data_IF_933738719572
#
_entry.id   IF_933738719572
#
_cell.length_a   1.000
_cell.length_b   1.000
_cell.length_c   1.000
_cell.angle_alpha   90.00
_cell.angle_beta   90.00
_cell.angle_gamma   90.00
#
_symmetry.space_group_name_H-M   'P 1'
#
loop_
_entity.id
_entity.type
_entity.pdbx_description
1 polymer ?
#
# COMPACT_ATOMS: atom_id res chain seq x y z
N UNK A 1 -23.40 -5.77 -7.24
CA UNK A 1 -22.22 -5.73 -6.12
C UNK A 1 -21.92 -6.72 -5.05
N UNK A 2 -21.14 -7.59 -4.80
CA UNK A 2 -20.73 -8.25 -3.54
C UNK A 2 -20.79 -7.64 -1.76
N UNK A 3 -21.34 -8.39 -1.34
CA UNK A 3 -21.17 -7.56 0.61
C UNK A 3 -19.83 -7.34 0.63
N UNK A 4 -19.25 -8.18 0.24
CA UNK A 4 -17.14 -7.62 0.44
C UNK A 4 -16.99 -6.61 -0.15
N UNK A 5 -17.39 -6.50 -1.96
CA UNK A 5 -17.18 -5.26 -2.37
C UNK A 5 -17.58 -3.96 -1.52
N UNK A 6 -19.12 -4.10 -1.32
CA UNK A 6 -19.36 -2.45 -0.40
C UNK A 6 -18.58 -2.73 0.85
N UNK A 7 -18.20 -3.70 1.21
CA UNK A 7 -17.74 -3.58 2.76
C UNK A 7 -16.43 -2.63 2.59
N UNK A 8 -15.55 -3.02 1.75
CA UNK A 8 -14.41 -2.51 1.19
C UNK A 8 -14.58 -0.91 0.99
N UNK A 9 -16.00 -0.55 -0.22
CA UNK A 9 -15.83 0.95 -0.69
C UNK A 9 -16.10 1.61 0.42
N UNK A 10 -16.53 1.20 1.56
CA UNK A 10 -16.81 1.78 2.91
C UNK A 10 -15.77 2.69 3.24
N UNK A 11 -14.64 1.99 3.47
CA UNK A 11 -13.20 1.92 4.22
C UNK A 11 -12.04 3.19 2.91
N UNK A 12 -12.95 3.18 1.84
CA UNK A 12 -12.00 3.80 0.09
C UNK A 12 -13.05 5.06 0.59
N UNK A 13 -13.68 6.02 1.10
CA UNK A 13 -14.00 7.01 0.96
C UNK A 13 -12.97 8.50 1.43
N UNK A 14 -12.61 9.25 0.70
CA UNK A 14 -11.72 10.26 0.69
C UNK A 14 -12.39 11.47 1.32
N UNK A 15 -11.34 12.21 1.93
CA UNK A 15 -11.88 13.06 3.15
C UNK A 15 -12.74 14.71 2.28
N UNK A 16 -13.85 14.42 3.58
CA UNK A 16 -14.46 15.84 2.26
C UNK A 16 -14.17 17.13 2.62
N UNK A 17 -13.04 17.24 4.07
CA UNK A 17 -12.67 18.41 3.92
C UNK A 17 -10.84 18.68 3.28
N UNK A 18 -11.00 19.52 2.75
CA UNK A 18 -9.49 19.93 2.35
C UNK A 18 -8.85 20.36 3.43
N UNK A 19 -6.93 20.63 3.63
CA UNK A 19 -6.34 21.25 4.65
C UNK A 19 -4.99 21.79 3.43
N UNK A 20 -4.46 23.03 4.02
CA UNK A 20 -3.50 23.51 3.82
C UNK A 20 -1.96 22.84 3.70
N UNK A 21 -1.12 22.13 3.36
CA UNK A 21 0.28 21.39 3.14
C UNK A 21 1.19 22.59 3.70
N UNK A 22 2.07 22.95 4.36
CA UNK A 22 2.74 23.56 4.75
C UNK A 22 4.28 23.44 4.21
N UNK A 23 4.97 23.98 3.41
CA UNK A 23 6.21 23.45 2.96
C UNK A 23 7.13 24.72 3.11
N UNK A 24 8.30 24.76 3.43
CA UNK A 24 9.56 25.88 3.53
C UNK A 24 9.16 26.77 2.78
N UNK A 25 8.43 26.23 1.28
CA UNK A 25 8.35 27.38 0.42
C UNK A 25 6.99 27.95 0.43
N UNK A 26 6.13 27.08 0.19
CA UNK A 26 4.83 27.82 0.02
C UNK A 26 3.95 26.67 1.13
N UNK A 27 2.41 27.11 1.52
CA UNK A 27 1.35 26.56 2.01
C UNK A 27 0.09 26.26 0.67
N UNK A 28 0.69 24.69 0.52
CA UNK A 28 -0.29 23.96 -0.80
C UNK A 28 -1.61 23.61 -0.11
N UNK A 29 -2.79 24.32 -1.43
CA UNK A 29 -4.40 23.52 -0.78
C UNK A 29 -4.52 22.25 -1.56
N UNK A 30 -4.39 21.60 -0.74
CA UNK A 30 -5.50 20.24 -1.05
C UNK A 30 -6.82 20.36 -0.80
N UNK A 31 -7.92 20.29 -1.80
CA UNK A 31 -9.08 20.49 -1.35
C UNK A 31 -10.01 18.87 -1.70
N UNK A 32 -11.31 18.68 -1.89
CA UNK A 32 -11.71 17.34 -1.62
C UNK A 32 -11.77 16.66 -3.10
N UNK A 33 -11.82 18.00 -3.83
CA UNK A 33 -11.54 16.82 -5.49
C UNK A 33 -10.37 16.55 -5.75
N UNK A 34 -9.48 17.00 -5.28
CA UNK A 34 -7.95 16.30 -5.33
C UNK A 34 -7.92 14.85 -4.58
N UNK A 35 -8.35 15.18 -3.47
CA UNK A 35 -8.66 13.39 -2.78
C UNK A 35 -9.14 12.93 -3.57
N UNK A 36 -10.63 12.82 -3.89
CA UNK A 36 -11.01 11.99 -4.34
C UNK A 36 -10.43 11.29 -5.86
N UNK A 37 -10.09 12.44 -6.45
CA UNK A 37 -8.99 11.89 -7.52
C UNK A 37 -7.69 11.19 -7.07
N UNK A 38 -7.17 11.53 -6.09
CA UNK A 38 -5.87 10.66 -5.48
C UNK A 38 -6.42 9.12 -5.01
N UNK A 39 -7.84 8.95 -4.51
CA UNK A 39 -8.15 7.86 -4.13
C UNK A 39 -9.06 6.85 -5.75
N UNK A 40 -9.08 7.67 -6.22
CA UNK A 40 -9.34 7.19 -7.55
C UNK A 40 -8.08 6.53 -8.37
N UNK A 41 -6.73 6.92 -8.01
CA UNK A 41 -5.85 6.35 -8.51
C UNK A 41 -5.74 4.70 -8.50
N UNK A 42 -5.74 4.24 -7.26
CA UNK A 42 -5.40 2.91 -7.36
C UNK A 42 -6.11 1.70 -8.78
N UNK A 43 -4.98 1.27 -9.90
CA UNK A 43 -5.95 0.14 -10.43
C UNK A 43 -6.28 -1.13 -10.19
N UNK A 44 -7.42 -0.98 -10.86
CA UNK A 44 -8.10 -2.33 -10.90
C UNK A 44 -7.85 -3.35 -10.58
N UNK A 45 -7.91 -4.44 -9.67
CA UNK A 45 -7.22 -5.37 -9.04
C UNK A 45 -6.39 -5.20 -8.09
N UNK A 46 -5.51 -4.09 -7.60
CA UNK A 46 -4.50 -3.81 -6.67
C UNK A 46 -5.67 -3.74 -5.22
N UNK A 47 -4.67 -4.52 -4.43
CA UNK A 47 -5.65 -4.87 -3.12
C UNK A 47 -6.16 -3.56 -2.37
N UNK A 48 -6.65 -3.42 -1.64
CA UNK A 48 -6.87 -1.99 -0.74
C UNK A 48 -6.18 -2.18 0.60
N UNK A 49 -5.27 -2.76 0.94
CA UNK A 49 -4.11 -2.56 2.46
C UNK A 49 -2.80 -1.95 1.51
N UNK A 50 -2.79 -2.19 -0.09
CA UNK A 50 -1.48 -2.01 -1.36
C UNK A 50 -1.74 -0.82 -1.51
N UNK A 51 -3.07 -0.36 -2.08
CA UNK A 51 -3.43 0.99 -2.83
C UNK A 51 -3.08 2.38 -2.27
N UNK A 52 -3.02 2.35 -0.69
CA UNK A 52 -2.66 3.34 -0.43
C UNK A 52 -0.93 4.50 -0.80
N UNK A 53 0.04 3.33 -1.36
CA UNK A 53 1.35 4.00 -2.31
C UNK A 53 0.85 4.53 -3.45
N UNK A 54 -0.32 4.03 -3.52
CA UNK A 54 -0.35 4.51 -5.47
C UNK A 54 -1.43 6.40 -5.11
N UNK A 55 -1.94 6.29 -4.14
CA UNK A 55 -2.48 7.38 -3.43
C UNK A 55 -1.72 8.19 -3.20
N UNK A 56 -0.68 7.96 -2.28
CA UNK A 56 0.61 8.76 -1.80
C UNK A 56 1.06 9.36 -3.50
N UNK A 57 1.52 8.95 -4.35
CA UNK A 57 2.27 9.10 -5.26
C UNK A 57 1.56 10.06 -6.03
N UNK A 58 0.06 10.05 -5.95
CA UNK A 58 -0.48 10.96 -7.00
C UNK A 58 -1.25 12.29 -6.24
N UNK A 59 -1.09 12.44 -4.89
CA UNK A 59 -1.34 13.37 -3.97
C UNK A 59 -0.46 14.17 -4.26
N UNK A 60 1.27 13.70 -3.74
CA UNK A 60 2.58 14.10 -4.36
C UNK A 60 2.84 14.65 -5.64
N UNK A 61 2.32 14.32 -6.65
CA UNK A 61 2.10 14.68 -8.30
C UNK A 61 1.23 15.81 -8.12
N UNK A 62 -0.47 15.74 -7.79
CA UNK A 62 -1.36 16.78 -8.15
C UNK A 62 -0.50 17.82 -7.48
N UNK A 63 0.26 17.92 -5.83
CA UNK A 63 0.43 18.91 -5.18
C UNK A 63 1.98 19.84 -5.99
N UNK A 64 2.62 18.33 -6.29
CA UNK A 64 3.93 19.67 -7.04
C UNK A 64 3.01 20.28 -8.60
N UNK A 65 2.17 19.57 -9.32
CA UNK A 65 1.79 20.47 -10.23
C UNK A 65 0.75 21.49 -9.97
N UNK A 66 0.45 21.93 -8.84
CA UNK A 66 0.01 22.95 -8.23
C UNK A 66 1.07 24.08 -7.82
N UNK A 67 2.45 23.95 -7.23
CA UNK A 67 3.29 24.45 -7.17
C UNK A 67 3.67 25.51 -8.21
N UNK A 68 3.88 26.67 -8.06
CA UNK A 68 3.89 28.40 -9.07
C UNK A 68 5.52 28.78 -8.60
N UNK A 69 6.37 28.29 -7.86
CA UNK A 69 7.14 28.91 -7.33
C UNK A 69 8.23 28.87 -7.84
N UNK A 70 9.49 29.39 -7.61
CA UNK A 70 10.79 29.40 -8.03
C UNK A 70 11.73 28.28 -7.60
N UNK A 71 11.37 27.40 -6.65
CA UNK A 71 12.27 26.34 -6.69
C UNK A 71 11.62 25.16 -7.64
N UNK A 72 12.33 24.03 -7.57
CA UNK A 72 12.59 23.13 -8.46
C UNK A 72 11.02 22.15 -8.31
N UNK A 73 10.73 21.47 -8.58
CA UNK A 73 10.16 20.41 -8.71
C UNK A 73 9.91 19.19 -7.45
N UNK A 74 11.00 18.68 -7.99
CA UNK A 74 11.83 17.57 -7.28
C UNK A 74 12.03 17.79 -5.88
N UNK A 75 12.59 19.28 -5.84
CA UNK A 75 12.68 19.76 -3.77
C UNK A 75 11.00 19.96 -3.58
N UNK A 76 10.32 20.54 -4.15
CA UNK A 76 9.29 20.58 -3.97
C UNK A 76 8.46 19.08 -3.24
N UNK A 77 8.54 18.07 -4.24
CA UNK A 77 8.23 16.65 -3.92
C UNK A 77 8.41 16.05 -3.26
N UNK A 78 10.44 16.45 -2.80
CA UNK A 78 11.08 15.52 -1.57
C UNK A 78 10.28 16.66 -0.18
N UNK A 79 9.74 17.59 -0.07
CA UNK A 79 9.55 18.43 1.02
C UNK A 79 8.21 17.94 1.41
N UNK A 80 7.31 17.56 0.55
CA UNK A 80 6.02 17.25 0.68
C UNK A 80 5.78 15.63 0.80
N UNK A 81 6.48 14.72 0.58
CA UNK A 81 6.93 13.83 1.27
C UNK A 81 6.87 13.56 1.91
N UNK A 82 7.64 14.49 2.88
CA UNK A 82 8.04 14.31 4.42
C UNK A 82 7.70 14.95 5.10
N UNK A 83 6.20 15.68 4.12
CA UNK A 83 5.56 16.45 5.31
C UNK A 83 4.35 15.39 6.20
N UNK A 84 4.58 15.32 7.60
CA UNK A 84 3.73 14.44 8.53
C UNK A 84 2.69 14.95 8.61
N UNK A 85 2.39 16.03 8.40
CA UNK A 85 0.60 15.86 8.63
C UNK A 85 -0.16 15.64 7.67
N UNK A 86 0.52 15.66 6.03
CA UNK A 86 0.03 15.42 5.26
C UNK A 86 -0.25 13.87 5.11
N UNK A 87 0.54 13.09 5.06
CA UNK A 87 0.86 11.57 5.93
C UNK A 87 -0.29 11.12 6.80
N UNK A 88 -0.04 12.06 7.84
CA UNK A 88 -1.43 11.38 8.75
C UNK A 88 -2.41 11.86 8.49
N UNK A 89 -2.92 12.44 7.55
CA UNK A 89 -4.25 12.73 7.32
C UNK A 89 -4.43 11.83 5.80
N UNK A 90 -3.75 11.18 5.24
CA UNK A 90 -4.10 9.92 4.39
C UNK A 90 -4.12 8.82 4.86
N UNK A 91 -3.57 8.00 6.38
CA UNK A 91 -3.28 7.77 7.28
C UNK A 91 -4.22 7.29 7.92
N UNK A 92 -5.11 8.67 8.18
CA UNK A 92 -6.40 8.31 9.21
C UNK A 92 -7.67 8.25 8.00
N UNK A 93 -7.18 8.56 6.86
CA UNK A 93 -8.63 8.35 5.58
C UNK A 93 -8.46 6.90 5.55
N UNK A 94 -7.24 6.46 5.10
CA UNK A 94 -7.19 4.97 4.72
C UNK A 94 -6.90 3.93 5.86
N UNK A 95 -8.04 3.44 6.34
CA UNK A 95 -7.99 2.75 7.30
C UNK A 95 -7.29 1.32 6.99
N UNK A 96 -6.35 0.68 7.16
CA UNK A 96 -5.95 -0.98 6.50
C UNK A 96 -7.08 -1.94 7.49
N UNK A 97 -7.74 -2.85 6.83
CA UNK A 97 -8.59 -3.76 7.25
C UNK A 97 -8.00 -5.28 7.10
N UNK A 98 -8.09 -5.92 8.21
CA UNK A 98 -8.05 -7.17 8.44
C UNK A 98 -9.38 -7.88 7.44
N UNK A 99 -9.34 -8.93 6.68
CA UNK A 99 -10.24 -10.02 5.75
C UNK A 99 -11.03 -10.96 7.64
N UNK A 100 -10.78 -11.39 8.24
CA UNK A 100 -11.43 -11.73 9.39
C UNK A 100 -12.09 -10.53 10.12
N UNK A 101 -11.45 -9.83 9.92
CA UNK A 101 -12.59 -8.34 10.89
C UNK A 101 -13.70 -8.11 10.44
N UNK A 102 -13.11 -7.67 9.02
CA UNK A 102 -14.07 -7.30 7.90
C UNK A 102 -15.83 -8.58 7.83
N UNK A 103 -15.08 -9.71 7.69
CA UNK A 103 -16.58 -10.70 7.88
C UNK A 103 -16.68 -11.05 8.85
N UNK A 104 -16.07 -10.61 10.12
CA UNK A 104 -16.90 -10.71 11.52
C UNK A 104 -17.48 -9.71 11.95
N UNK A 105 -17.40 -8.51 10.97
CA UNK A 105 -18.29 -7.02 11.15
C UNK A 105 -19.24 -7.36 10.53
N UNK A 106 -19.75 -8.10 9.88
CA UNK A 106 -20.51 -8.05 8.69
C UNK A 106 -21.62 -9.63 9.67
N UNK A 107 -20.98 -10.47 10.22
CA UNK A 107 -21.79 -11.18 11.37
C UNK A 107 -22.19 -10.54 12.55
N UNK A 108 -21.57 -9.49 13.04
CA UNK A 108 -22.15 -8.78 14.36
C UNK A 108 -22.95 -7.37 14.33
N UNK A 109 -22.36 -6.78 13.33
CA UNK A 109 -23.06 -5.18 13.21
C UNK A 109 -24.78 -5.68 11.88
N UNK A 110 -25.68 -5.94 12.76
CA UNK A 110 -26.95 -5.86 11.80
C UNK A 110 -27.33 -4.85 10.57
N UNK A 111 -26.51 -3.41 11.03
CA UNK A 111 -26.88 -2.32 10.27
C UNK A 111 -25.87 -2.39 9.19
N UNK A 112 -24.50 -2.58 9.56
CA UNK A 112 -23.39 -3.05 8.49
C UNK A 112 -24.28 -4.24 7.41
N UNK A 113 -24.44 -4.74 7.65
CA UNK A 113 -24.47 -5.95 6.75
C UNK A 113 -26.00 -5.44 6.06
N UNK A 114 -26.53 -4.99 6.43
CA UNK A 114 -27.90 -4.29 5.62
C UNK A 114 -27.47 -3.15 4.94
N UNK A 115 -26.12 -2.29 4.88
CA UNK A 115 -25.66 -2.06 4.24
C UNK A 115 -24.99 -2.38 2.94
N UNK A 116 -24.22 -3.31 3.18
CA UNK A 116 -23.39 -4.38 2.51
C UNK A 116 -24.33 -4.81 1.57
N UNK A 117 -24.86 -5.78 1.43
CA UNK A 117 -26.08 -6.18 1.39
C UNK A 117 -27.64 -6.15 1.28
N UNK A 118 -28.10 -4.93 0.42
CA UNK A 118 -29.03 -4.42 0.27
C UNK A 118 -30.54 -5.29 -0.07
N UNK A 119 -29.97 -6.20 -0.90
CA UNK A 119 -30.85 -7.60 -1.36
C UNK A 119 -31.16 -8.65 -0.16
N UNK A 120 -30.95 -8.60 1.43
CA UNK A 120 -31.62 -9.30 1.86
C UNK A 120 -32.37 -8.87 2.84
N UNK A 121 -33.18 -9.64 3.15
CA UNK A 121 -34.29 -9.30 3.97
C UNK A 121 -33.75 -9.08 5.46
N UNK A 122 -34.65 -7.69 6.36
CA UNK A 122 -34.15 -8.24 8.00
C UNK A 122 -34.23 -9.97 8.69
N UNK A 123 -34.74 -10.23 8.62
CA UNK A 123 -35.18 -11.18 9.08
C UNK A 123 -34.11 -12.93 8.50
N UNK A 124 -33.55 -12.43 7.35
CA UNK A 124 -32.28 -13.15 6.88
C UNK A 124 -31.16 -12.79 7.60
N UNK A 125 -30.91 -11.06 7.65
CA UNK A 125 -30.16 -10.39 8.60
C UNK A 125 -30.01 -10.75 9.60
N UNK A 126 -31.10 -11.00 10.44
CA UNK A 126 -31.03 -11.32 11.56
C UNK A 126 -30.93 -12.45 11.82
N UNK A 127 -31.30 -13.70 11.32
CA UNK A 127 -30.65 -15.08 11.43
C UNK A 127 -29.06 -15.00 11.19
N UNK A 128 -28.67 -14.23 10.33
CA UNK A 128 -27.23 -14.57 10.22
C UNK A 128 -26.41 -13.75 11.12
N UNK A 129 -26.81 -13.10 11.93
CA UNK A 129 -26.48 -12.23 13.73
C UNK A 129 -25.91 -13.60 14.32
N UNK A 130 -24.13 -13.57 14.51
CA UNK A 130 -23.88 -14.73 15.21
C UNK A 130 -23.17 -13.93 16.85
N UNK A 131 -23.20 -14.36 18.11
CA UNK A 131 -22.87 -14.20 19.38
C UNK A 131 -21.23 -14.90 19.45
N UNK A 132 -21.19 -15.41 18.64
CA UNK A 132 -18.89 -15.14 18.32
C UNK A 132 -18.92 -15.30 17.05
N UNK A 133 -18.77 -13.91 16.78
CA UNK A 133 -18.52 -13.56 14.84
C UNK A 133 -17.54 -14.31 14.06
N UNK A 134 -16.51 -14.68 14.77
CA UNK A 134 -14.75 -15.40 14.75
C UNK A 134 -15.19 -17.37 14.47
N UNK A 135 -16.25 -17.27 15.25
CA UNK A 135 -16.68 -19.16 14.72
C UNK A 135 -16.93 -19.35 13.62
N UNK A 136 -15.54 -19.49 12.41
CA UNK A 136 -16.16 -19.85 11.26
C UNK A 136 -16.53 -21.47 10.82
N UNK A 137 -17.12 -21.44 9.91
CA UNK A 137 -17.98 -22.30 9.44
C UNK A 137 -17.37 -22.32 8.03
N UNK A 138 -17.44 -23.51 7.15
CA UNK A 138 -17.29 -24.06 6.24
C UNK A 138 -17.74 -22.84 4.78
N UNK A 139 -19.28 -22.45 5.56
CA UNK A 139 -20.14 -21.45 4.52
C UNK A 139 -19.35 -20.46 4.86
N UNK A 140 -18.20 -19.56 5.42
CA UNK A 140 -18.07 -18.42 5.85
C UNK A 140 -16.20 -18.55 5.14
N UNK A 141 -15.92 -20.05 4.54
CA UNK A 141 -14.37 -19.76 3.95
C UNK A 141 -14.75 -18.79 2.28
N UNK A 142 -15.74 -19.38 1.59
CA UNK A 142 -15.58 -18.32 0.46
C UNK A 142 -15.65 -16.63 0.41
N UNK A 143 -16.53 -16.78 1.80
CA UNK A 143 -16.01 -15.02 1.97
C UNK A 143 -14.95 -14.52 2.65
N UNK A 144 -14.16 -15.21 3.40
CA UNK A 144 -12.68 -14.88 3.88
C UNK A 144 -12.01 -14.88 2.76
N UNK A 145 -12.32 -16.00 2.18
CA UNK A 145 -11.15 -15.74 0.65
C UNK A 145 -11.48 -14.64 -0.39
N UNK A 146 -12.49 -14.70 -0.56
CA UNK A 146 -13.11 -13.43 -1.09
C UNK A 146 -12.58 -12.08 -1.13
N UNK A 147 -12.35 -11.83 0.61
CA UNK A 147 -11.92 -10.50 1.01
C UNK A 147 -10.53 -10.33 1.40
N UNK A 148 -9.92 -11.88 1.65
CA UNK A 148 -8.48 -11.32 1.62
C UNK A 148 -8.14 -11.08 0.05
N UNK A 149 -8.51 -11.66 -0.83
CA UNK A 149 -8.13 -11.35 -2.34
C UNK A 149 -8.75 -10.07 -2.52
N UNK A 150 -9.32 -9.42 -2.40
CA UNK A 150 -10.05 -8.03 -2.30
C UNK A 150 -8.97 -6.97 -1.25
N UNK A 151 -8.50 -7.35 -0.16
CA UNK A 151 -8.03 -6.16 0.89
C UNK A 151 -6.39 -6.64 0.84
N UNK A 152 -5.98 -7.74 0.41
CA UNK A 152 -4.66 -7.94 0.20
C UNK A 152 -4.37 -8.12 1.79
N UNK A 153 -2.68 -8.79 2.55
CA UNK A 153 -2.25 -9.21 3.53
C UNK A 153 -2.04 -8.17 4.28
N UNK A 154 -2.88 -7.40 5.39
CA UNK A 154 -2.19 -6.33 5.64
C UNK A 154 -0.86 -6.16 6.24
N UNK A 155 0.04 -7.38 7.20
CA UNK A 155 1.26 -8.04 7.62
C UNK A 155 2.04 -7.26 6.24
N UNK A 156 1.61 -7.61 5.14
CA UNK A 156 2.33 -7.43 4.07
C UNK A 156 2.84 -6.35 3.90
N UNK A 157 1.64 -5.43 4.31
CA UNK A 157 1.88 -3.92 3.50
C UNK A 157 2.28 -3.18 4.84
N UNK A 158 1.86 -3.87 5.96
CA UNK A 158 2.96 -2.74 7.23
C UNK A 158 4.39 -3.01 7.37
N UNK A 159 4.39 -4.30 7.08
CA UNK A 159 5.97 -4.72 6.92
C UNK A 159 7.18 -4.27 5.60
N UNK A 160 6.10 -4.29 4.67
CA UNK A 160 6.41 -3.11 3.15
C UNK A 160 7.19 -1.68 3.71
N UNK A 161 6.09 -1.25 4.67
CA UNK A 161 6.36 0.72 5.29
C UNK A 161 7.44 0.51 5.91
N UNK A 162 7.52 -0.19 6.84
CA UNK A 162 8.71 -0.53 7.70
C UNK A 162 9.88 -0.52 7.09
N UNK A 163 10.13 -1.63 6.09
CA UNK A 163 10.99 -1.73 5.47
C UNK A 163 11.77 -0.47 4.49
N UNK A 164 10.62 0.17 4.22
CA UNK A 164 10.44 1.39 3.34
C UNK A 164 10.99 2.70 3.92
N UNK A 165 10.03 2.90 5.30
CA UNK A 165 10.80 3.41 6.49
C UNK A 165 12.32 3.47 6.91
N UNK A 166 12.55 2.27 6.76
CA UNK A 166 14.02 1.85 7.32
C UNK A 166 15.38 2.02 6.77
N UNK A 167 14.62 2.24 4.81
CA UNK A 167 15.58 2.23 4.06
C UNK A 167 15.78 3.46 3.57
N UNK A 168 14.52 4.35 3.64
CA UNK A 168 14.74 6.00 3.83
C UNK A 168 15.18 6.49 4.91
N UNK A 169 15.15 6.04 6.35
CA UNK A 169 16.02 6.22 7.29
C UNK A 169 17.48 5.95 6.96
N UNK A 170 17.90 5.06 6.25
CA UNK A 170 19.33 4.75 6.24
C UNK A 170 19.77 5.57 4.96
N UNK A 171 19.26 5.81 4.06
CA UNK A 171 19.66 6.67 3.04
C UNK A 171 19.42 8.25 3.82
N UNK A 172 18.79 8.70 4.17
CA UNK A 172 19.23 10.00 4.99
C UNK A 172 20.13 10.10 5.86
N UNK A 173 20.63 9.16 6.68
CA UNK A 173 21.96 8.90 7.89
C UNK A 173 23.13 8.73 6.62
N UNK A 174 22.90 8.21 5.47
CA UNK A 174 24.59 8.13 4.48
C UNK A 174 24.12 9.43 3.38
N UNK A 175 23.27 10.31 3.17
CA UNK A 175 23.26 11.30 2.44
C UNK A 175 23.94 12.53 3.65
N UNK A 176 23.71 12.22 4.94
CA UNK A 176 23.78 13.26 6.42
C UNK A 176 25.83 13.26 5.88
N UNK A 177 26.06 11.73 5.89
CA UNK A 177 27.43 11.27 6.30
C UNK A 177 28.51 11.93 4.85
N UNK A 178 27.76 11.54 3.34
CA UNK A 178 27.93 12.01 2.65
C UNK A 178 28.53 13.62 2.96
N UNK A 179 27.55 14.15 3.02
CA UNK A 179 27.68 15.90 3.26
C UNK A 179 28.85 16.44 4.27
N UNK A 180 28.70 15.85 5.51
CA UNK A 180 30.16 15.70 6.57
C UNK A 180 31.71 15.40 5.31
N UNK A 181 31.50 14.49 5.02
CA UNK A 181 32.69 14.08 4.28
C UNK A 181 32.98 14.74 3.01
N UNK A 182 32.20 15.79 2.59
CA UNK A 182 32.06 16.73 1.43
C UNK A 182 32.40 18.34 2.14
N UNK A 183 32.45 18.43 3.25
CA UNK A 183 32.70 19.41 4.62
C UNK A 183 33.96 19.85 4.46
N UNK A 184 34.85 18.25 4.74
CA UNK A 184 35.85 17.89 5.10
C UNK A 184 37.24 18.26 3.63
N UNK A 185 36.89 18.89 2.84
CA UNK A 185 37.92 19.78 2.07
C UNK A 185 39.05 19.20 2.06
N UNK A 186 40.16 18.37 1.25
CA UNK A 186 41.51 17.95 1.38
C UNK A 186 41.72 19.46 0.20
N UNK A 187 43.16 19.48 0.25
CA UNK A 187 43.44 20.64 -0.52
C UNK A 187 43.67 20.90 -1.91
N UNK A 188 43.56 19.98 -2.30
CA UNK A 188 43.82 19.57 -3.76
C UNK A 188 42.39 19.26 -4.61
N UNK A 189 41.71 19.82 -4.73
CA UNK A 189 39.82 19.92 -5.50
C UNK A 189 39.57 19.10 -6.46
N UNK A 190 40.68 18.16 -6.97
CA UNK A 190 40.09 17.42 -8.09
C UNK A 190 40.23 15.90 -7.52
N UNK A 191 40.22 15.72 -6.63
CA UNK A 191 40.05 14.05 -5.71
C UNK A 191 38.99 13.86 -5.25
N UNK A 192 38.44 15.36 -4.93
CA UNK A 192 36.66 15.15 -3.89
C UNK A 192 35.63 15.00 -5.22
N UNK A 193 35.71 15.59 -6.67
CA UNK A 193 34.71 15.39 -7.47
C UNK A 193 34.80 13.84 -7.95
N UNK A 194 35.54 12.76 -8.27
CA UNK A 194 36.02 11.66 -8.92
C UNK A 194 35.28 10.74 -7.49
N UNK A 195 35.70 10.98 -6.09
CA UNK A 195 35.29 10.40 -4.70
C UNK A 195 33.55 10.97 -4.82
N UNK A 196 32.98 12.03 -5.32
CA UNK A 196 31.79 12.06 -5.33
C UNK A 196 30.83 11.00 -6.29
N UNK A 197 31.23 11.14 -7.54
CA UNK A 197 30.29 10.87 -8.67
C UNK A 197 30.51 9.12 -8.24
N UNK A 198 32.27 8.49 -7.93
CA UNK A 198 32.17 7.35 -7.04
C UNK A 198 31.44 6.76 -6.00
N UNK A 199 31.37 7.23 -5.06
CA UNK A 199 30.48 7.06 -4.12
C UNK A 199 28.79 7.09 -4.30
N UNK A 200 28.32 8.06 -4.80
CA UNK A 200 26.90 7.83 -5.39
C UNK A 200 26.94 6.60 -5.83
N UNK A 201 27.39 6.71 -7.25
CA UNK A 201 27.17 5.41 -8.51
C UNK A 201 27.63 3.70 -7.34
N UNK A 202 28.43 3.62 -6.68
CA UNK A 202 28.56 2.45 -5.50
C UNK A 202 27.58 2.32 -5.22
N UNK A 203 26.56 3.41 -4.20
CA UNK A 203 25.22 3.45 -3.51
C UNK A 203 24.19 2.97 -3.97
N UNK A 204 24.01 3.66 -5.70
CA UNK A 204 23.39 3.05 -6.90
C UNK A 204 23.02 1.55 -6.73
N UNK A 205 24.02 1.32 -7.33
CA UNK A 205 24.35 -0.32 -7.28
C UNK A 205 23.90 -1.51 -6.03
N UNK A 206 24.10 -0.74 -4.90
CA UNK A 206 23.69 -1.48 -3.61
C UNK A 206 22.40 -1.69 -3.61
N UNK A 207 21.62 -0.23 -3.73
CA UNK A 207 20.49 -0.18 -4.07
C UNK A 207 19.63 -1.25 -4.69
N UNK A 208 19.57 -1.39 -5.68
CA UNK A 208 19.60 -2.35 -6.88
C UNK A 208 19.46 -3.65 -6.61
N UNK A 209 20.71 -4.41 -5.95
CA UNK A 209 20.99 -5.42 -5.35
C UNK A 209 19.95 -5.57 -4.19
N UNK A 210 19.06 -4.84 -3.35
CA UNK A 210 18.68 -5.23 -1.65
C UNK A 210 17.15 -5.08 -2.90
N UNK A 211 16.80 -4.05 -3.93
CA UNK A 211 15.50 -4.10 -4.90
C UNK A 211 15.26 -6.01 -5.28
N UNK A 212 16.36 -6.54 -6.48
CA UNK A 212 16.47 -7.42 -6.62
C UNK A 212 16.32 -9.12 -5.93
N UNK A 213 17.04 -8.88 -4.65
CA UNK A 213 16.79 -9.84 -4.02
C UNK A 213 15.60 -10.57 -3.45
N UNK A 214 15.08 -8.96 -3.53
CA UNK A 214 12.98 -9.76 -2.91
C UNK A 214 12.28 -10.02 -4.40
N UNK A 215 12.77 -10.38 -5.48
CA UNK A 215 12.00 -10.81 -6.42
C UNK A 215 12.14 -12.67 -6.88
N UNK A 216 13.34 -13.15 -6.28
CA UNK A 216 13.37 -14.81 -6.09
C UNK A 216 12.78 -15.44 -4.82
N UNK A 217 11.18 -15.41 -5.15
CA UNK A 217 10.46 -17.01 -4.89
C UNK A 217 9.47 -16.72 -5.31
N UNK A 218 9.25 -17.30 -6.60
CA UNK A 218 7.99 -18.03 -7.61
C UNK A 218 7.44 -18.81 -6.96
N UNK A 219 7.60 -19.42 -5.64
CA UNK A 219 6.72 -20.61 -4.75
C UNK A 219 6.36 -19.70 -3.56
N UNK A 220 5.54 -18.81 -3.07
CA UNK A 220 4.74 -18.61 -1.78
C UNK A 220 4.13 -20.47 -1.49
N UNK A 221 4.88 -21.06 -0.87
CA UNK A 221 4.29 -22.48 0.05
C UNK A 221 3.37 -22.42 0.13
N UNK A 222 2.60 -22.94 0.15
CA UNK A 222 0.80 -22.73 0.37
C UNK A 222 0.98 -24.11 1.43
N UNK A 223 1.83 -23.26 2.57
CA UNK A 223 1.89 -24.08 4.13
C UNK A 223 0.29 -24.01 4.65
N UNK A 224 -0.51 -25.27 4.14
CA UNK A 224 -1.24 -25.79 4.56
C UNK A 224 -1.69 -27.11 4.53
N UNK A 225 -2.61 -28.23 5.56
CA UNK A 225 -1.90 -29.46 5.54
C UNK A 225 -2.42 -30.39 4.55
N UNK A 226 -3.13 -29.49 3.68
CA UNK A 226 -3.60 -30.66 2.34
C UNK A 226 -2.60 -30.15 0.88
N UNK A 227 -1.40 -30.89 0.78
CA UNK A 227 -0.84 -30.93 -0.12
C UNK A 227 -1.70 -30.91 -1.82
N UNK A 228 -0.99 -30.14 -2.33
CA UNK A 228 -1.55 -30.39 -3.64
C UNK A 228 -1.02 -31.05 -4.58
N UNK A 229 -1.15 -32.65 -4.96
CA UNK A 229 -0.38 -33.43 -5.64
C UNK A 229 -0.76 -33.68 -7.08
N UNK A 230 -0.37 -32.60 -7.89
CA UNK A 230 -0.29 -33.02 -9.35
C UNK A 230 -0.24 -33.68 -10.12
N UNK A 231 -0.98 -35.03 -10.48
CA UNK A 231 -1.09 -36.13 -11.33
C UNK A 231 -1.00 -35.15 -13.02
N UNK A 232 0.27 -35.72 -13.19
CA UNK A 232 0.86 -35.15 -14.37
C UNK A 232 -0.16 -36.11 -15.49
N UNK A 233 -1.50 -36.65 -16.37
CA UNK A 233 -1.79 -37.71 -16.73
C UNK A 233 -1.46 -37.58 -18.20
N UNK A 234 -0.24 -38.49 -18.26
CA UNK A 234 0.40 -38.94 -19.66
C UNK A 234 -0.86 -40.10 -20.23
N UNK A 235 -1.36 -39.51 -21.09
CA UNK A 235 -2.30 -40.15 -21.53
C UNK A 235 -1.58 -40.16 -23.08
N UNK A 236 -1.10 -40.88 -23.59
CA UNK A 236 -1.40 -41.61 -25.00
C UNK A 236 -1.47 -42.52 -25.13
N UNK A 237 -2.99 -42.86 -25.11
CA UNK A 237 -3.03 -44.55 -25.41
C UNK A 237 -2.63 -44.30 -27.39
N UNK A 238 -2.09 -45.40 -27.70
CA UNK A 238 -1.93 -45.90 -29.31
C UNK A 238 -1.87 -46.90 -29.51
N UNK A 239 -3.22 -47.77 -29.70
CA UNK A 239 -3.42 -49.02 -29.69
C UNK A 239 -2.56 -49.75 -30.90
N UNK A 240 -2.05 -50.99 -30.85
CA UNK A 240 -1.57 -51.86 -32.18
C UNK A 240 -1.05 -52.89 -31.39
N UNK A 241 -2.02 -54.32 -32.33
CA UNK A 241 -2.35 -55.83 -32.06
C UNK A 241 -2.18 -56.81 -30.70
#
# INVERSE_FOLDING_TARGET
MTAIESAVSFSEQPPTTGMTVETDWAGLWIGPRDWVEAFGAPEPGIPHNDAPEQVWELLLTIMTDKYEGDVSATTIRTSLHENEELRAALEKAWILVEAADLVADLWSVPAYLRTCAPSLSEDYITTLQRPNPKGWTVSDLPLLDAARRRLGDPNLSLRRRRRTAAAAAECKQMDRVVDELLQLDDDEGMIGQLRQEGIRHALADDMVLIDDESLDNGHAALAGPFAHIVVDEARELTDAE
#
